data_IF_117209691115
#
_entry.id   IF_117209691115
#
_cell.length_a   1.000
_cell.length_b   1.000
_cell.length_c   1.000
_cell.angle_alpha   90.00
_cell.angle_beta   90.00
_cell.angle_gamma   90.00
#
_symmetry.space_group_name_H-M   'P 1'
#
loop_
_entity.id
_entity.type
_entity.pdbx_description
1 polymer ?
#
# COMPACT_ATOMS: atom_id res chain seq x y z
N UNK A 1 -2.68 5.70 18.06
CA UNK A 1 -3.35 5.15 16.37
C UNK A 1 -2.36 5.85 15.76
N UNK A 2 -2.05 5.42 15.11
CA UNK A 2 -1.43 6.04 13.45
C UNK A 2 -2.11 5.89 11.99
N UNK A 3 -2.04 6.62 11.29
CA UNK A 3 -3.32 6.29 9.90
C UNK A 3 -2.01 6.54 8.87
N UNK A 4 -1.77 6.08 8.00
CA UNK A 4 -1.07 6.01 6.84
C UNK A 4 -2.13 5.83 5.59
N UNK A 5 -1.34 7.21 4.17
CA UNK A 5 -2.04 6.73 3.25
C UNK A 5 -1.45 5.88 2.19
N UNK A 6 -2.52 4.83 1.48
CA UNK A 6 -1.95 3.71 0.92
C UNK A 6 -2.63 4.41 -0.30
N UNK A 7 -1.55 4.23 -1.24
CA UNK A 7 -1.84 4.25 -2.95
C UNK A 7 -2.16 3.11 -3.67
N UNK A 8 -3.18 2.76 -4.41
CA UNK A 8 -3.45 1.56 -4.94
C UNK A 8 -3.03 1.59 -6.72
N UNK A 9 -2.83 0.92 -7.20
CA UNK A 9 -2.15 0.22 -8.38
C UNK A 9 -4.06 0.82 -9.41
N UNK A 10 -4.46 1.60 -8.94
CA UNK A 10 -6.40 1.84 -9.70
C UNK A 10 -5.69 3.45 -10.02
N UNK A 11 -6.56 3.59 -10.64
CA UNK A 11 -7.35 5.46 -11.03
C UNK A 11 -7.94 6.13 -10.11
N UNK A 12 -7.12 6.21 -9.13
CA UNK A 12 -7.68 6.74 -7.53
C UNK A 12 -6.19 7.53 -6.80
N UNK A 13 -6.48 8.63 -6.06
CA UNK A 13 -5.79 9.14 -4.93
C UNK A 13 -5.47 8.24 -4.19
N UNK A 14 -4.32 8.48 -3.14
CA UNK A 14 -4.33 7.88 -1.63
C UNK A 14 -5.29 7.84 -0.79
N UNK A 15 -5.30 6.81 -0.57
CA UNK A 15 -6.47 6.44 0.87
C UNK A 15 -6.04 6.22 2.31
N UNK A 16 -7.18 6.71 3.06
CA UNK A 16 -5.95 6.69 4.33
C UNK A 16 -6.87 5.34 5.10
N UNK A 17 -5.72 5.01 5.29
CA UNK A 17 -6.15 3.94 6.35
C UNK A 17 -5.76 3.88 8.11
N UNK A 18 -5.94 3.46 8.61
CA UNK A 18 -5.92 3.17 10.42
C UNK A 18 -5.17 1.69 10.30
N UNK A 19 -3.72 2.03 10.87
CA UNK A 19 -2.68 1.07 11.28
C UNK A 19 -2.80 0.49 12.64
N UNK A 20 -3.02 -0.88 12.97
CA UNK A 20 -3.31 -1.63 14.08
C UNK A 20 -2.08 -1.73 14.59
N UNK A 21 -1.97 -1.43 15.75
CA UNK A 21 -0.78 -1.64 17.17
C UNK A 21 0.55 -2.52 16.36
N UNK A 22 0.04 -3.94 16.32
CA UNK A 22 1.17 -4.91 15.90
C UNK A 22 1.74 -4.76 14.27
N UNK A 23 1.17 -3.43 13.40
CA UNK A 23 1.63 -3.17 12.46
C UNK A 23 2.63 -2.24 12.54
N UNK A 24 2.05 -1.25 13.65
CA UNK A 24 2.92 0.15 13.78
C UNK A 24 4.49 0.09 13.01
N UNK A 25 5.46 -0.50 13.93
CA UNK A 25 6.89 -1.29 13.67
C UNK A 25 7.15 -1.15 12.47
N UNK A 26 6.41 -2.08 11.12
CA UNK A 26 6.50 -2.13 10.27
C UNK A 26 5.90 -1.53 8.99
N UNK A 27 4.91 -0.57 9.58
CA UNK A 27 4.46 0.41 8.57
C UNK A 27 4.94 2.07 8.24
N UNK A 28 5.88 1.87 7.31
CA UNK A 28 7.25 2.55 6.59
C UNK A 28 6.51 2.83 5.02
N UNK A 29 6.94 3.91 4.72
CA UNK A 29 6.99 4.52 3.14
C UNK A 29 7.03 3.63 2.09
N UNK A 30 6.89 3.27 1.34
CA UNK A 30 7.11 2.32 0.25
C UNK A 30 6.56 0.87 0.57
N UNK A 31 6.40 0.67 1.41
CA UNK A 31 5.70 -0.79 2.12
C UNK A 31 4.85 -1.05 1.35
N UNK A 32 4.79 -2.78 1.30
CA UNK A 32 3.45 -3.34 0.19
C UNK A 32 2.73 -3.60 1.52
N UNK A 33 1.42 -3.42 1.07
CA UNK A 33 0.43 -3.27 2.08
C UNK A 33 -1.13 -3.86 1.27
N UNK A 34 -1.54 -4.84 2.03
CA UNK A 34 -3.49 -5.23 1.61
C UNK A 34 -3.92 -4.77 2.47
N UNK A 35 -4.86 -4.05 2.23
CA UNK A 35 -5.97 -3.20 2.58
C UNK A 35 -7.50 -3.45 1.75
N UNK A 36 -8.34 -3.28 2.40
CA UNK A 36 -9.78 -3.26 1.57
C UNK A 36 -10.07 -2.13 1.29
N UNK A 37 -10.71 -2.53 -0.43
CA UNK A 37 -10.51 -1.37 -1.22
C UNK A 37 -12.46 -2.16 -1.57
N UNK A 38 -13.65 -0.91 -1.24
CA UNK A 38 -15.02 -1.64 -1.52
C UNK A 38 -15.58 -2.89 -0.78
N UNK A 39 -15.20 -3.80 -1.56
CA UNK A 39 -15.84 -5.50 -1.54
C UNK A 39 -14.99 -6.25 -1.60
N UNK A 40 -12.99 -5.72 -2.12
CA UNK A 40 -12.53 -6.75 -2.50
C UNK A 40 -10.43 -6.34 -1.75
N UNK A 41 -10.18 -7.30 -1.30
CA UNK A 41 -8.85 -7.01 -0.47
C UNK A 41 -7.83 -6.72 -1.79
N UNK A 42 -6.85 -5.56 -1.76
CA UNK A 42 -6.33 -5.34 -2.56
C UNK A 42 -4.86 -4.64 -2.26
N UNK A 43 -3.94 -4.99 -2.61
CA UNK A 43 -3.04 -4.74 -2.34
C UNK A 43 -2.42 -3.10 -3.16
N UNK A 44 -1.57 -2.15 -2.08
CA UNK A 44 -1.01 -1.05 -2.58
C UNK A 44 0.00 -0.51 -1.51
N UNK A 45 0.58 0.72 -1.84
CA UNK A 45 2.16 1.05 -1.63
C UNK A 45 1.60 2.45 -0.13
N UNK A 46 1.96 1.78 0.82
CA UNK A 46 1.79 3.21 1.83
C UNK A 46 3.08 4.00 0.88
N UNK A 47 2.51 5.64 1.29
CA UNK A 47 3.15 6.87 0.73
C UNK A 47 3.80 7.70 1.74
N UNK A 48 2.90 7.81 3.03
CA UNK A 48 3.44 8.38 3.74
C UNK A 48 2.19 8.08 4.86
N UNK A 49 3.04 8.19 6.86
CA UNK A 49 2.10 8.57 7.30
C UNK A 49 1.29 9.62 7.44
N UNK A 50 0.14 9.60 7.95
CA UNK A 50 -0.72 10.65 7.75
C UNK A 50 -1.26 10.39 9.31
N UNK A 51 -1.89 12.40 9.52
CA UNK A 51 -2.68 12.65 10.83
C UNK A 51 -3.88 12.36 10.66
N UNK A 52 -4.31 11.97 11.92
CA UNK A 52 -5.73 11.89 12.10
C UNK A 52 -6.59 12.51 10.65
N UNK A 53 -7.71 11.08 10.61
CA UNK A 53 -8.88 11.71 9.13
C UNK A 53 -9.51 12.43 10.04
N UNK A 54 -10.60 13.30 9.51
CA UNK A 54 -11.74 14.03 10.17
C UNK A 54 -12.96 12.47 9.92
N UNK A 55 -12.96 11.83 9.44
CA UNK A 55 -13.87 10.78 9.08
C UNK A 55 -13.44 9.45 10.17
N UNK A 56 -14.95 9.30 10.87
CA UNK A 56 -14.79 8.36 12.17
C UNK A 56 -15.14 6.70 11.35
N UNK A 57 -15.15 6.62 10.18
CA UNK A 57 -15.60 5.28 9.49
C UNK A 57 -14.17 5.42 8.62
N UNK A 58 -12.98 4.95 9.07
CA UNK A 58 -11.73 4.27 8.79
C UNK A 58 -11.52 3.07 8.90
N UNK A 59 -11.32 2.18 7.47
CA UNK A 59 -10.99 1.00 7.37
C UNK A 59 -9.70 0.35 8.47
N UNK A 60 -9.36 -0.89 8.42
CA UNK A 60 -7.69 -0.94 9.13
C UNK A 60 -7.03 -1.72 7.55
N UNK A 61 -5.84 -1.66 7.95
CA UNK A 61 -5.08 -2.84 7.14
C UNK A 61 -5.14 -4.09 7.44
N UNK A 62 -4.99 -4.54 6.10
CA UNK A 62 -5.35 -5.91 6.74
C UNK A 62 -4.00 -6.78 7.11
N UNK A 63 -2.88 -6.25 6.00
CA UNK A 63 -1.56 -7.53 6.27
C UNK A 63 -0.41 -6.02 5.44
N UNK A 64 0.89 -6.35 6.08
CA UNK A 64 2.30 -5.66 5.45
C UNK A 64 2.98 -6.70 5.13
N UNK A 65 3.05 -6.30 3.74
CA UNK A 65 3.95 -7.42 2.85
C UNK A 65 5.55 -7.35 2.81
N UNK A 66 6.17 -8.14 3.34
CA UNK A 66 7.58 -8.00 3.24
C UNK A 66 8.21 -7.40 4.26
N UNK A 67 9.79 -7.31 4.31
CA UNK A 67 10.54 -6.64 5.71
C UNK A 67 11.10 -5.26 4.97
N UNK A 68 10.74 -5.34 4.13
CA UNK A 68 11.90 -4.29 3.31
C UNK A 68 10.74 -3.23 2.69
N UNK A 69 10.83 -1.97 1.64
CA UNK A 69 10.24 -1.14 1.48
C UNK A 69 10.25 -1.80 -0.53
N UNK A 70 8.73 -1.98 -0.53
CA UNK A 70 9.20 -2.12 -1.94
C UNK A 70 9.31 -1.04 -3.29
N UNK A 71 8.94 0.53 -2.68
CA UNK A 71 9.67 1.38 -3.23
C UNK A 71 10.09 2.11 -2.30
N UNK A 72 11.38 2.59 -2.54
CA UNK A 72 12.66 3.50 -1.57
C UNK A 72 11.81 4.47 -1.82
N UNK A 73 12.38 5.38 -1.03
CA UNK A 73 12.44 7.07 -0.51
C UNK A 73 12.47 7.43 -2.19
N UNK A 74 14.06 7.47 -3.02
CA UNK A 74 13.95 7.79 -4.54
C UNK A 74 12.68 7.37 -5.48
N UNK A 75 12.62 6.44 -5.25
CA UNK A 75 11.47 6.06 -6.39
C UNK A 75 9.67 6.22 -6.24
N UNK A 76 9.69 6.59 -4.90
CA UNK A 76 8.42 7.43 -4.33
C UNK A 76 8.53 9.19 -4.67
N UNK A 77 9.49 9.53 -4.56
CA UNK A 77 10.35 11.07 -5.29
C UNK A 77 9.61 10.86 -6.56
N UNK A 78 10.53 9.79 -7.54
CA UNK A 78 9.95 9.87 -8.49
C UNK A 78 8.45 9.50 -9.43
N UNK A 79 7.96 8.73 -9.05
CA UNK A 79 6.27 8.83 -8.65
C UNK A 79 5.30 10.02 -8.28
N UNK A 80 5.78 10.99 -7.46
CA UNK A 80 5.86 12.53 -7.05
C UNK A 80 5.85 13.08 -8.16
N UNK A 81 6.85 13.53 -8.94
CA UNK A 81 7.04 13.75 -9.75
C UNK A 81 6.76 13.96 -11.37
N UNK A 82 6.34 12.90 -11.51
CA UNK A 82 5.84 11.86 -12.93
C UNK A 82 4.67 12.55 -12.56
N UNK A 83 3.46 12.58 -11.19
CA UNK A 83 2.03 13.15 -11.52
C UNK A 83 2.25 14.55 -11.26
N UNK A 84 2.88 15.20 -10.93
CA UNK A 84 3.13 16.76 -11.12
C UNK A 84 3.51 16.89 -12.73
N UNK A 85 4.66 17.00 -12.85
CA UNK A 85 5.37 16.90 -14.61
C UNK A 85 4.45 16.55 -15.33
N UNK A 86 3.77 15.17 -15.59
CA UNK A 86 2.88 14.96 -16.60
C UNK A 86 0.86 15.25 -16.04
N UNK A 87 0.88 15.98 -15.10
CA UNK A 87 -0.80 16.49 -14.54
C UNK A 87 -1.44 15.55 -14.70
N UNK A 88 -1.18 13.95 -14.00
CA UNK A 88 -1.60 13.21 -13.62
C UNK A 88 -2.30 13.29 -12.11
N UNK A 89 -3.91 13.36 -12.28
CA UNK A 89 -4.81 13.59 -11.39
C UNK A 89 -4.64 12.74 -10.41
N UNK A 90 -4.39 11.61 -10.89
CA UNK A 90 -4.38 10.15 -9.75
C UNK A 90 -2.85 9.08 -9.78
N UNK A 91 -2.38 9.28 -8.49
CA UNK A 91 -0.73 8.77 -8.84
C UNK A 91 -0.93 6.84 -8.67
N UNK A 92 -2.05 6.59 -8.90
CA UNK A 92 -2.06 5.60 -8.61
C UNK A 92 -2.40 4.74 -9.74
N UNK A 93 -2.40 5.78 -11.14
CA UNK A 93 -1.98 5.65 -12.50
C UNK A 93 -0.90 5.26 -12.71
N UNK A 94 -0.17 6.28 -11.74
CA UNK A 94 1.81 6.28 -12.22
C UNK A 94 2.44 5.16 -11.60
N UNK A 95 1.31 4.47 -10.42
CA UNK A 95 2.22 3.49 -9.79
C UNK A 95 1.91 2.44 -10.63
N UNK A 96 0.81 1.97 -10.97
CA UNK A 96 0.29 0.92 -11.79
C UNK A 96 1.14 0.80 -13.12
N UNK A 97 1.65 2.22 -13.45
CA UNK A 97 3.21 1.90 -15.11
C UNK A 97 4.33 1.78 -14.07
N UNK A 98 4.49 1.91 -12.91
CA UNK A 98 5.64 1.71 -12.67
C UNK A 98 6.52 0.25 -12.48
N UNK A 99 5.16 -0.37 -12.34
CA UNK A 99 5.53 -2.17 -11.31
C UNK A 99 4.72 -2.70 -12.70
N UNK A 100 5.22 -4.12 -13.34
CA UNK A 100 4.96 -5.07 -13.42
C UNK A 100 4.04 -5.52 -12.53
N UNK A 101 2.29 -5.96 -13.37
CA UNK A 101 1.42 -6.38 -12.61
C UNK A 101 1.14 -7.52 -11.54
N UNK A 102 2.39 -8.42 -12.22
CA UNK A 102 2.65 -9.40 -11.13
C UNK A 102 2.94 -9.24 -9.95
N UNK A 103 3.78 -7.91 -9.56
CA UNK A 103 3.74 -7.60 -8.51
C UNK A 103 2.57 -7.28 -7.09
N UNK A 104 1.60 -7.09 -7.62
CA UNK A 104 0.33 -6.62 -7.11
C UNK A 104 -0.68 -8.11 -7.31
N UNK A 105 -0.35 -9.17 -7.98
CA UNK A 105 -0.77 -10.52 -7.71
C UNK A 105 -0.73 -11.04 -6.23
N UNK A 106 -1.82 -11.25 -5.64
CA UNK A 106 -1.94 -12.03 -4.45
C UNK A 106 -1.10 -13.72 -4.99
N UNK A 107 0.51 -13.63 -4.40
CA UNK A 107 1.31 -14.75 -3.96
C UNK A 107 0.33 -15.50 -3.57
N UNK A 108 -0.40 -16.55 -3.93
CA UNK A 108 -1.11 -17.61 -2.87
C UNK A 108 -0.18 -18.29 -1.71
N UNK A 109 0.17 -17.34 -0.46
CA UNK A 109 0.69 -18.06 0.71
C UNK A 109 0.54 -19.84 0.17
N UNK A 110 1.82 -20.51 -0.23
CA UNK A 110 2.14 -21.41 -0.06
C UNK A 110 1.67 -22.03 0.86
N UNK A 111 0.34 -22.96 1.41
CA UNK A 111 -0.40 -23.69 2.25
C UNK A 111 -0.15 -24.63 2.08
N UNK A 112 0.96 -25.31 2.56
CA UNK A 112 1.02 -26.48 4.11
C UNK A 112 0.96 -27.48 3.62
N UNK A 113 1.84 -28.43 3.39
CA UNK A 113 2.06 -30.06 4.20
C UNK A 113 3.16 -30.53 3.95
N UNK A 114 3.56 -31.52 5.20
CA UNK A 114 2.81 -32.65 6.30
C UNK A 114 3.72 -33.28 7.07
N UNK A 115 3.78 -33.39 8.02
CA UNK A 115 4.40 -34.79 8.89
C UNK A 115 5.27 -35.10 8.22
N UNK A 116 6.64 -35.75 8.97
CA UNK A 116 7.27 -36.20 9.73
C UNK A 116 8.54 -36.26 10.40
N UNK A 117 8.51 -36.26 11.70
CA UNK A 117 9.02 -37.16 12.48
C UNK A 117 9.48 -36.86 13.99
#
# INVERSE_FOLDING_TARGET
MEFVDVLFPINLGPLTYKCPEHLIDKAHPGMLVSAPLKKQITMGIILSKSSAPMSDNIKNISDIHGESPLLEPPLLKLLNWMADYYIIANKGLVLKNMLPQETFKKVKARSKGKTEE
#
